data_IF_283445933012
#
_entry.id   IF_283445933012
#
_cell.length_a   1.000
_cell.length_b   1.000
_cell.length_c   1.000
_cell.angle_alpha   90.00
_cell.angle_beta   90.00
_cell.angle_gamma   90.00
#
_symmetry.space_group_name_H-M   'P 1'
#
loop_
_entity.id
_entity.type
_entity.pdbx_description
1 polymer ?
#
# COMPACT_ATOMS: atom_id res chain seq x y z
N UNK A 1 21.30 21.33 -30.71
CA UNK A 1 19.61 21.75 -30.32
C UNK A 1 18.99 21.04 -29.16
N UNK A 2 19.32 21.78 -28.15
CA UNK A 2 19.07 21.19 -27.02
C UNK A 2 17.19 20.98 -26.79
N UNK A 3 16.58 20.01 -26.99
CA UNK A 3 14.90 20.04 -26.95
C UNK A 3 14.23 20.09 -25.96
N UNK A 4 13.84 20.83 -24.94
CA UNK A 4 13.12 21.09 -23.92
C UNK A 4 11.72 19.89 -24.02
N UNK A 5 11.38 19.03 -23.06
CA UNK A 5 10.41 18.56 -22.84
C UNK A 5 9.55 19.97 -22.89
N UNK A 6 8.22 19.80 -23.67
CA UNK A 6 6.89 20.45 -23.87
C UNK A 6 5.51 20.28 -23.28
N UNK A 7 5.97 19.17 -23.20
CA UNK A 7 4.50 18.51 -21.68
C UNK A 7 5.26 18.16 -20.47
N UNK A 8 4.25 18.16 -19.31
CA UNK A 8 4.56 17.45 -18.34
C UNK A 8 5.10 15.56 -18.52
N UNK A 9 3.90 15.24 -19.19
CA UNK A 9 3.70 14.01 -19.17
C UNK A 9 5.40 13.32 -20.35
N UNK A 10 6.03 14.21 -21.21
CA UNK A 10 7.11 13.73 -21.65
C UNK A 10 8.63 13.98 -20.51
N UNK A 11 8.32 14.78 -19.59
CA UNK A 11 8.96 14.61 -18.77
C UNK A 11 8.60 13.67 -17.58
N UNK A 12 8.11 13.27 -17.85
CA UNK A 12 7.77 11.96 -16.62
C UNK A 12 8.49 10.91 -17.06
N UNK A 13 8.07 10.55 -18.62
CA UNK A 13 8.35 9.38 -19.33
C UNK A 13 10.14 9.33 -19.13
N UNK A 14 10.84 10.48 -18.88
CA UNK A 14 12.24 10.21 -18.63
C UNK A 14 12.68 10.45 -17.82
N UNK A 15 11.92 10.41 -16.47
CA UNK A 15 12.55 10.66 -15.37
C UNK A 15 12.83 8.21 -14.72
N UNK A 16 13.53 7.97 -14.26
CA UNK A 16 13.90 6.46 -14.14
C UNK A 16 13.06 6.78 -12.77
N UNK A 17 12.41 5.47 -12.66
CA UNK A 17 11.55 5.08 -11.38
C UNK A 17 12.40 4.23 -10.58
N UNK A 18 12.57 4.76 -8.80
CA UNK A 18 13.18 3.34 -8.45
C UNK A 18 12.61 3.07 -7.37
N UNK A 19 12.32 1.84 -6.31
CA UNK A 19 11.68 1.53 -5.63
C UNK A 19 12.80 1.51 -3.99
N UNK A 20 11.81 1.39 -2.86
CA UNK A 20 12.35 1.41 -1.67
C UNK A 20 11.75 0.53 -0.67
N UNK A 21 11.77 -0.51 -0.06
CA UNK A 21 11.45 -1.50 0.73
C UNK A 21 11.15 -0.50 2.06
N UNK A 22 9.33 -0.33 2.52
CA UNK A 22 9.36 0.56 3.17
C UNK A 22 9.08 0.04 4.93
N UNK A 23 9.62 -1.65 4.86
CA UNK A 23 10.03 -2.11 6.10
C UNK A 23 11.16 -2.11 6.61
N UNK A 24 12.23 -1.12 5.65
CA UNK A 24 13.38 -0.64 6.03
C UNK A 24 13.40 0.77 6.65
N UNK A 25 12.02 1.32 6.71
CA UNK A 25 11.97 2.25 7.77
C UNK A 25 11.51 1.91 9.54
N UNK A 26 12.37 2.66 10.08
CA UNK A 26 11.81 2.17 11.68
C UNK A 26 10.74 2.89 12.27
N UNK A 27 10.48 2.32 13.09
CA UNK A 27 8.67 3.00 13.45
C UNK A 27 9.27 4.44 13.95
N UNK A 28 8.21 5.24 13.63
CA UNK A 28 8.92 6.49 13.89
C UNK A 28 9.84 7.40 13.54
N UNK A 29 10.85 7.10 12.24
CA UNK A 29 11.67 7.39 11.79
C UNK A 29 11.61 9.17 11.36
N UNK A 30 10.47 9.48 10.84
CA UNK A 30 9.43 10.79 10.29
C UNK A 30 10.18 10.87 9.13
N UNK A 31 10.34 10.34 8.45
CA UNK A 31 10.58 10.02 7.01
C UNK A 31 9.42 10.33 5.96
N UNK A 32 8.96 11.75 5.47
CA UNK A 32 7.80 11.74 4.81
C UNK A 32 8.74 12.38 3.53
N UNK A 33 8.80 11.80 2.21
CA UNK A 33 8.63 12.19 1.07
C UNK A 33 10.50 12.45 0.76
N UNK A 34 10.77 11.37 0.04
CA UNK A 34 12.01 11.43 -0.34
C UNK A 34 11.98 11.71 -2.11
N UNK A 35 12.45 12.75 -2.47
CA UNK A 35 12.51 12.94 -3.59
C UNK A 35 13.66 13.80 -4.23
N UNK A 36 13.50 12.86 -5.18
CA UNK A 36 15.17 14.03 -6.65
C UNK A 36 14.33 14.30 -8.08
N UNK A 37 15.68 15.70 -7.79
CA UNK A 37 14.68 16.16 -9.78
C UNK A 37 15.90 14.62 -10.46
N UNK A 38 16.46 13.84 -10.25
CA UNK A 38 17.02 13.17 -11.28
C UNK A 38 16.07 11.57 -11.63
N UNK A 39 15.67 11.06 -10.04
CA UNK A 39 14.51 9.68 -10.60
C UNK A 39 13.49 10.41 -9.19
N UNK A 40 12.30 9.39 -9.94
CA UNK A 40 11.15 9.10 -9.28
C UNK A 40 10.99 7.93 -7.99
N UNK A 41 11.34 8.48 -7.17
CA UNK A 41 11.48 7.20 -5.73
C UNK A 41 10.07 7.40 -5.03
N UNK A 42 9.88 6.11 -5.26
CA UNK A 42 8.67 5.35 -5.01
C UNK A 42 8.46 3.86 -3.60
N UNK A 43 7.72 4.14 -2.47
CA UNK A 43 8.11 3.09 -1.36
C UNK A 43 7.13 2.03 -2.11
N UNK A 44 7.87 0.81 -1.57
CA UNK A 44 7.76 -0.74 -2.33
C UNK A 44 7.44 -1.52 -0.79
N UNK A 45 6.55 -2.87 -0.82
CA UNK A 45 6.64 -3.40 -0.08
C UNK A 45 4.74 -3.65 0.68
N UNK A 46 4.93 -4.52 1.53
CA UNK A 46 3.58 -4.92 1.76
C UNK A 46 3.29 -4.46 3.45
N UNK A 47 2.92 -3.81 4.13
CA UNK A 47 2.57 -3.45 5.57
C UNK A 47 1.17 -4.05 6.55
N UNK A 48 0.74 -3.99 7.36
CA UNK A 48 -0.25 -4.35 7.86
C UNK A 48 -0.59 -3.31 8.82
N UNK A 49 -2.00 -3.05 8.84
CA UNK A 49 -2.89 -1.72 9.50
C UNK A 49 -3.42 -2.52 10.38
N UNK A 50 -2.70 -3.13 11.84
CA UNK A 50 -3.16 -3.50 13.27
C UNK A 50 -3.97 -2.85 14.15
N UNK A 51 -5.22 -2.95 13.85
CA UNK A 51 -5.95 -1.87 15.15
C UNK A 51 -5.39 -2.64 16.12
N UNK A 52 -5.80 -1.25 17.24
CA UNK A 52 -6.44 -2.12 19.00
C UNK A 52 -7.96 -2.16 19.12
N UNK A 53 -8.14 -3.07 20.08
CA UNK A 53 -9.17 -4.01 20.78
C UNK A 53 -10.65 -2.08 20.81
N UNK A 54 -9.86 -1.13 21.19
CA UNK A 54 -10.29 0.29 21.78
C UNK A 54 -11.44 0.88 20.26
N UNK A 55 -10.07 0.51 19.35
CA UNK A 55 -10.73 1.37 18.29
C UNK A 55 -11.90 0.92 17.40
N UNK A 56 -11.83 -0.45 17.58
CA UNK A 56 -13.43 -1.93 17.51
C UNK A 56 -14.83 -1.02 18.05
N UNK A 57 -13.93 -1.32 19.29
CA UNK A 57 -15.36 -0.67 20.54
C UNK A 57 -15.81 0.93 20.47
N UNK A 58 -15.26 1.55 19.62
CA UNK A 58 -15.56 3.14 19.29
C UNK A 58 -16.73 3.00 18.03
N UNK A 59 -15.81 2.34 17.08
CA UNK A 59 -16.86 1.82 15.86
C UNK A 59 -17.31 0.76 15.73
N UNK A 60 -18.65 0.69 16.15
CA UNK A 60 -19.35 -0.60 16.26
C UNK A 60 -19.37 -0.88 14.73
N UNK A 61 -19.50 -0.54 13.66
CA UNK A 61 -19.58 -0.70 11.87
C UNK A 61 -18.56 -1.06 11.61
N UNK A 62 -17.50 -1.47 12.39
CA UNK A 62 -16.80 -2.70 11.77
C UNK A 62 -17.38 -4.23 11.85
N UNK A 63 -17.80 -4.62 12.94
CA UNK A 63 -18.36 -5.21 13.29
C UNK A 63 -19.62 -5.80 12.55
N UNK A 64 -20.47 -4.64 11.87
CA UNK A 64 -21.38 -4.74 11.03
C UNK A 64 -21.23 -5.26 9.78
N UNK A 65 -19.39 -4.63 9.43
CA UNK A 65 -19.24 -4.72 7.83
C UNK A 65 -18.38 -6.07 7.86
N UNK A 66 -18.01 -7.09 9.36
CA UNK A 66 -17.32 -8.24 9.30
C UNK A 66 -18.71 -8.99 9.08
N UNK A 67 -19.90 -8.75 10.12
CA UNK A 67 -20.98 -9.77 9.84
C UNK A 67 -21.69 -9.80 8.33
N UNK A 68 -21.71 -8.66 7.50
CA UNK A 68 -22.25 -8.19 6.89
C UNK A 68 -21.83 -8.91 5.34
N UNK A 69 -20.62 -8.09 5.06
CA UNK A 69 -19.87 -8.56 3.99
C UNK A 69 -18.53 -9.78 4.25
N UNK A 70 -18.71 -10.39 5.22
CA UNK A 70 -17.74 -10.86 5.52
C UNK A 70 -15.83 -10.35 5.32
N UNK A 71 -15.98 -9.40 5.78
CA UNK A 71 -14.56 -8.57 5.83
C UNK A 71 -13.85 -8.19 6.92
N UNK A 72 -12.75 -9.34 7.52
CA UNK A 72 -12.01 -9.45 8.74
C UNK A 72 -10.89 -8.34 8.65
N UNK A 73 -11.20 -7.54 9.58
CA UNK A 73 -9.76 -6.44 10.22
C UNK A 73 -9.17 -6.81 10.94
N UNK A 74 -7.78 -6.24 10.62
CA UNK A 74 -6.66 -6.94 11.73
C UNK A 74 -7.05 -5.98 12.90
N UNK A 75 -6.82 -6.91 14.10
CA UNK A 75 -7.09 -6.45 15.69
C UNK A 75 -5.92 -6.79 16.22
N UNK A 76 -5.48 -6.41 17.18
CA UNK A 76 -4.22 -7.04 17.96
C UNK A 76 -4.72 -7.86 18.35
N UNK A 77 -6.32 -8.24 19.40
CA UNK A 77 -6.48 -9.36 19.66
C UNK A 77 -6.92 -10.46 19.09
N UNK A 78 -6.64 -10.40 17.94
CA UNK A 78 -6.64 -11.55 16.87
C UNK A 78 -5.21 -11.91 16.18
N UNK A 79 -5.51 -13.11 15.89
CA UNK A 79 -4.33 -13.76 15.23
C UNK A 79 -4.09 -12.62 13.56
N UNK A 80 -2.81 -12.60 14.14
CA UNK A 80 -1.85 -11.72 12.81
C UNK A 80 -1.65 -12.77 11.62
N UNK A 81 -1.74 -12.21 10.69
CA UNK A 81 -1.08 -12.86 9.48
C UNK A 81 0.23 -12.54 9.25
N UNK A 82 0.92 -13.45 8.67
CA UNK A 82 2.10 -13.08 7.82
C UNK A 82 1.55 -12.70 6.78
N UNK A 83 2.73 -11.65 6.17
CA UNK A 83 2.46 -11.25 4.91
C UNK A 83 2.92 -11.87 3.82
N UNK A 84 1.72 -11.95 2.58
CA UNK A 84 1.52 -12.91 2.18
C UNK A 84 2.24 -12.92 0.41
N UNK A 85 2.90 -11.33 0.03
CA UNK A 85 3.32 -11.06 -0.63
C UNK A 85 4.09 -9.63 -0.43
N UNK A 86 4.99 -9.41 -1.61
CA UNK A 86 5.37 -8.06 -1.91
C UNK A 86 4.93 -7.13 -2.91
N UNK A 87 4.07 -5.89 -1.86
CA UNK A 87 3.47 -5.10 -3.40
C UNK A 87 4.70 -3.81 -3.93
N UNK A 88 4.53 -3.52 -5.16
CA UNK A 88 5.07 -2.91 -5.57
C UNK A 88 3.85 -1.99 -6.77
N UNK A 89 3.53 -0.92 -6.43
CA UNK A 89 4.22 0.47 -5.50
C UNK A 89 3.15 -0.41 -4.00
N UNK A 90 3.71 0.47 -2.82
CA UNK A 90 3.62 -0.11 -1.52
C UNK A 90 2.37 -0.33 -1.23
N UNK A 91 1.68 -1.06 -0.42
CA UNK A 91 0.48 -1.18 -0.32
C UNK A 91 0.21 -1.97 1.50
N UNK A 92 -0.79 -0.81 2.20
CA UNK A 92 -1.02 -1.47 3.53
C UNK A 92 -2.20 -1.91 3.87
N UNK A 93 -1.69 -3.76 3.98
CA UNK A 93 -2.96 -4.62 4.14
C UNK A 93 -4.09 -4.32 5.87
N UNK A 94 -5.21 -3.79 5.28
CA UNK A 94 -6.14 -3.70 6.56
C UNK A 94 -7.15 -4.74 6.77
N UNK A 95 -7.81 -5.92 6.07
CA UNK A 95 -8.32 -6.70 6.53
C UNK A 95 -8.47 -7.93 5.26
N UNK A 96 -8.74 -8.84 5.47
CA UNK A 96 -8.69 -10.56 4.48
C UNK A 96 -10.39 -10.55 4.41
N UNK A 97 -10.32 -11.46 3.51
CA UNK A 97 -12.18 -12.26 3.73
C UNK A 97 -11.64 -13.96 3.96
N UNK A 98 -12.89 -14.21 3.99
CA UNK A 98 -12.92 -15.41 4.65
C UNK A 98 -12.20 -16.42 3.65
N UNK A 99 -12.46 -16.03 2.31
CA UNK A 99 -11.93 -17.11 1.56
C UNK A 99 -10.68 -17.09 0.93
N UNK A 100 -9.38 -16.74 2.06
CA UNK A 100 -8.32 -16.53 0.95
C UNK A 100 -7.56 -14.75 0.44
N UNK A 101 -8.61 -14.04 0.46
CA UNK A 101 -8.76 -12.71 0.05
C UNK A 101 -7.87 -11.86 0.83
N UNK A 102 -7.62 -10.25 0.14
CA UNK A 102 -6.77 -9.42 0.78
C UNK A 102 -7.38 -8.38 0.54
N UNK A 103 -7.72 -7.37 1.64
CA UNK A 103 -8.00 -5.71 1.14
C UNK A 103 -6.77 -4.89 1.25
N UNK A 104 -6.61 -4.19 0.85
CA UNK A 104 -5.35 -3.34 0.96
C UNK A 104 -5.49 -1.87 0.79
N UNK A 105 -5.17 -0.74 1.13
CA UNK A 105 -4.59 0.68 0.60
C UNK A 105 -3.69 0.90 -0.05
N UNK A 106 -3.71 2.08 -1.03
CA UNK A 106 -2.36 2.22 -1.63
C UNK A 106 -1.96 3.56 -0.75
N UNK A 107 -0.69 4.16 -0.25
CA UNK A 107 -0.67 5.42 0.46
C UNK A 107 0.03 6.44 -0.63
N UNK A 108 -0.06 5.86 -1.91
CA UNK A 108 0.28 7.19 -3.00
C UNK A 108 -1.44 7.57 -3.46
N UNK A 109 -1.13 8.82 -4.05
CA UNK A 109 -2.28 9.89 -4.77
C UNK A 109 -3.62 9.40 -3.82
N UNK A 110 -4.71 9.08 -4.00
CA UNK A 110 -6.03 8.80 -3.74
C UNK A 110 -6.47 7.67 -2.29
N UNK A 111 -5.23 7.43 -2.02
CA UNK A 111 -5.22 6.12 -1.09
C UNK A 111 -6.38 4.76 -1.54
N UNK A 112 -5.97 5.34 -2.92
CA UNK A 112 -7.45 3.68 -3.37
C UNK A 112 -7.05 2.87 -2.67
N UNK A 113 -8.33 2.15 -2.92
CA UNK A 113 -8.80 0.66 -2.02
C UNK A 113 -8.70 -0.73 -2.95
N UNK A 114 -7.91 -1.87 -2.68
CA UNK A 114 -7.55 -2.89 -3.86
C UNK A 114 -8.16 -4.26 -2.92
N UNK A 115 -8.89 -5.06 -3.37
CA UNK A 115 -9.13 -6.43 -3.48
C UNK A 115 -7.95 -7.21 -3.58
N UNK A 116 -7.22 -8.06 -2.85
CA UNK A 116 -6.12 -9.16 -3.57
C UNK A 116 -7.01 -10.71 -3.50
N UNK A 117 -7.19 -11.16 -4.95
CA UNK A 117 -8.11 -12.92 -4.89
C UNK A 117 -7.19 -13.25 -4.34
N UNK A 118 -7.46 -14.64 -3.94
CA UNK A 118 -6.87 -15.74 -3.21
C UNK A 118 -5.64 -16.16 -4.34
N UNK A 119 -5.62 -16.11 -5.55
CA UNK A 119 -4.77 -16.62 -6.63
C UNK A 119 -3.68 -15.35 -6.34
N UNK A 120 -4.06 -14.20 -6.10
CA UNK A 120 -2.88 -13.07 -5.97
C UNK A 120 -3.46 -11.96 -6.93
N UNK A 121 -4.69 -12.17 -7.53
CA UNK A 121 -5.27 -10.70 -8.85
C UNK A 121 -5.05 -10.04 -7.65
N UNK A 122 -4.82 -8.44 -8.39
CA UNK A 122 -5.09 -7.29 -7.47
C UNK A 122 -6.44 -6.76 -8.55
N UNK A 123 -7.33 -6.26 -7.77
CA UNK A 123 -8.42 -5.13 -8.39
C UNK A 123 -8.51 -4.12 -7.69
N UNK A 124 -8.95 -2.92 -7.99
CA UNK A 124 -9.26 -1.70 -7.58
C UNK A 124 -10.87 -1.70 -7.11
N UNK A 125 -11.15 -1.57 -5.81
CA UNK A 125 -12.58 -1.59 -5.23
C UNK A 125 -13.36 -0.19 -5.17
N UNK A 126 -12.10 0.51 -4.96
CA UNK A 126 -12.87 1.93 -4.71
C UNK A 126 -11.54 3.10 -4.63
N UNK A 127 -11.51 4.69 -5.05
CA UNK A 127 -10.94 5.62 -4.88
C UNK A 127 -10.54 6.41 -3.23
N UNK A 128 -10.95 5.75 -2.28
CA UNK A 128 -11.05 5.72 -1.27
C UNK A 128 -11.32 5.13 -0.05
N UNK A 129 -10.99 5.33 1.12
CA UNK A 129 -10.92 4.31 2.21
C UNK A 129 -12.45 4.74 2.97
N UNK A 130 -12.82 6.01 2.54
CA UNK A 130 -13.92 7.16 3.28
C UNK A 130 -15.23 6.61 1.87
N UNK A 131 -14.51 6.01 0.47
CA UNK A 131 -15.52 6.28 -0.19
C UNK A 131 -16.44 4.97 -0.17
N UNK A 132 -14.94 3.62 0.18
CA UNK A 132 -15.22 2.41 0.23
C UNK A 132 -16.21 1.80 1.30
N UNK A 133 -16.06 2.97 2.64
CA UNK A 133 -16.85 2.82 4.22
C UNK A 133 -18.02 2.98 3.94
N UNK A 134 -18.47 4.04 2.82
CA UNK A 134 -19.70 4.71 2.81
C UNK A 134 -20.36 3.93 1.70
N UNK A 135 -19.73 3.08 1.27
CA UNK A 135 -20.72 2.22 0.30
C UNK A 135 -20.89 1.05 0.64
N UNK A 136 -20.26 0.46 1.49
CA UNK A 136 -20.48 -0.87 2.86
C UNK A 136 -21.69 -0.50 3.02
N UNK A 137 -21.53 0.93 4.20
CA UNK A 137 -22.63 0.74 5.12
C UNK A 137 -23.83 1.65 4.55
N UNK A 138 -24.18 1.97 3.07
CA UNK A 138 -25.14 2.10 2.02
C UNK A 138 -25.58 0.92 1.69
N UNK A 139 -24.90 -0.63 1.84
CA UNK A 139 -25.27 -1.52 1.58
C UNK A 139 -25.15 -2.39 -0.03
N UNK A 140 -24.07 -1.36 -0.44
CA UNK A 140 -23.01 -1.78 -1.71
C UNK A 140 -22.38 -2.78 -1.69
N UNK A 141 -22.78 -4.27 -2.50
CA UNK A 141 -21.96 -5.19 -2.42
C UNK A 141 -20.80 -4.56 -3.31
N UNK A 142 -19.74 -4.50 -2.49
CA UNK A 142 -17.97 -4.30 -2.98
C UNK A 142 -17.43 -5.11 -4.30
N UNK A 143 -18.01 -6.20 -4.10
CA UNK A 143 -17.60 -7.53 -5.70
C UNK A 143 -18.14 -6.82 -6.94
N UNK A 144 -19.11 -5.84 -7.01
CA UNK A 144 -19.66 -5.39 -8.27
C UNK A 144 -18.42 -4.05 -8.64
N UNK A 145 -17.64 -3.48 -7.30
CA UNK A 145 -17.01 -2.74 -7.74
C UNK A 145 -15.25 -2.89 -8.53
N UNK A 146 -15.61 -4.21 -8.74
CA UNK A 146 -13.81 -4.85 -9.48
C UNK A 146 -13.73 -4.50 -10.44
N UNK A 147 -12.03 -3.39 -10.61
CA UNK A 147 -11.77 -2.77 -11.26
C UNK A 147 -9.78 -3.74 -11.55
N UNK A 148 -9.71 -4.27 -12.94
CA UNK A 148 -8.49 -5.08 -12.87
C UNK A 148 -7.27 -3.51 -12.39
N UNK A 149 -6.55 -4.30 -11.59
CA UNK A 149 -5.13 -2.86 -10.96
C UNK A 149 -3.90 -3.31 -11.80
N UNK A 150 -3.62 -2.50 -12.87
CA UNK A 150 -2.80 -2.88 -13.67
C UNK A 150 -1.30 -2.01 -13.16
N UNK A 151 -1.87 -1.21 -11.79
CA UNK A 151 -0.42 -0.19 -11.48
C UNK A 151 -0.16 -0.68 -10.30
N UNK A 152 -0.44 -1.99 -10.03
CA UNK A 152 -0.18 -2.79 -8.46
C UNK A 152 -0.02 -3.98 -8.87
N UNK A 153 1.51 -4.34 -8.77
CA UNK A 153 2.17 -5.70 -9.38
C UNK A 153 2.78 -6.67 -7.69
N UNK A 154 2.12 -7.45 -7.26
CA UNK A 154 2.61 -8.72 -6.74
C UNK A 154 3.51 -9.68 -7.06
N UNK A 155 4.24 -9.50 -5.97
CA UNK A 155 5.61 -10.59 -5.99
C UNK A 155 5.21 -11.62 -4.49
N UNK A 156 5.92 -12.88 -4.90
CA UNK A 156 6.11 -14.17 -3.93
C UNK A 156 6.93 -13.37 -2.71
N UNK A 157 7.62 -12.61 -2.96
CA UNK A 157 9.26 -12.00 -2.26
C UNK A 157 9.73 -10.83 -2.60
N UNK A 158 10.45 -10.00 -1.81
CA UNK A 158 11.36 -8.99 -1.85
C UNK A 158 12.33 -8.86 -3.15
N UNK A 159 13.10 -10.47 -2.99
CA UNK A 159 13.76 -10.76 -4.10
C UNK A 159 13.49 -11.22 -5.21
N UNK A 160 12.13 -11.45 -5.59
CA UNK A 160 11.72 -11.73 -6.63
C UNK A 160 11.21 -9.90 -7.30
N UNK A 161 10.93 -9.45 -6.74
CA UNK A 161 10.68 -8.07 -6.85
C UNK A 161 11.93 -7.37 -7.69
N UNK A 162 12.97 -7.65 -6.77
CA UNK A 162 13.97 -7.27 -7.06
C UNK A 162 14.61 -7.73 -8.44
N UNK A 163 13.83 -8.53 -9.22
CA UNK A 163 14.83 -8.56 -10.45
C UNK A 163 13.49 -7.96 -11.84
N UNK A 164 12.42 -7.97 -10.63
CA UNK A 164 11.09 -6.56 -11.87
C UNK A 164 11.78 -5.52 -11.93
N UNK A 165 12.00 -4.90 -10.66
CA UNK A 165 12.17 -3.49 -10.37
C UNK A 165 13.45 -3.25 -9.89
N UNK A 166 13.81 -1.98 -9.85
CA UNK A 166 14.98 -1.50 -9.20
C UNK A 166 14.73 -1.05 -7.85
N UNK A 167 15.01 -2.28 -6.66
CA UNK A 167 15.20 -1.58 -5.39
C UNK A 167 16.43 -1.18 -4.86
N UNK A 168 16.13 0.52 -4.28
CA UNK A 168 17.15 0.90 -3.67
C UNK A 168 17.23 0.85 -1.99
N UNK A 169 18.63 0.43 -1.68
CA UNK A 169 18.61 0.65 -0.04
C UNK A 169 17.81 1.99 0.69
N UNK A 170 17.47 1.88 1.66
CA UNK A 170 17.01 3.36 1.78
C UNK A 170 18.37 4.07 2.14
N UNK A 171 19.07 3.37 3.33
CA UNK A 171 20.50 4.00 3.25
C UNK A 171 21.25 5.03 2.02
N UNK A 172 21.04 4.33 1.09
CA UNK A 172 21.19 5.09 -0.04
C UNK A 172 20.48 6.23 -0.34
N UNK A 173 19.76 6.56 -0.37
CA UNK A 173 18.32 7.62 -0.31
C UNK A 173 18.66 9.06 0.79
N UNK A 174 19.17 8.26 1.46
CA UNK A 174 18.88 9.53 2.42
C UNK A 174 20.32 10.01 2.39
N UNK A 175 20.36 11.79 2.66
CA UNK A 175 21.46 12.64 2.81
C UNK A 175 22.85 11.68 3.96
N UNK A 176 24.12 12.29 3.56
CA UNK A 176 25.25 11.49 4.17
C UNK A 176 25.55 11.68 5.66
N UNK A 177 24.50 12.69 5.71
CA UNK A 177 25.03 13.49 7.15
C UNK A 177 23.21 12.95 8.08
N UNK A 178 22.36 12.05 7.56
CA UNK A 178 20.93 11.96 7.99
C UNK A 178 21.45 11.23 9.18
N UNK A 179 21.30 11.42 10.39
CA UNK A 179 21.69 10.34 11.39
C UNK A 179 20.37 10.53 11.89
N UNK A 180 19.70 9.13 11.76
CA UNK A 180 18.55 8.93 12.04
C UNK A 180 18.07 8.86 13.66
N UNK A 181 16.95 7.80 13.79
CA UNK A 181 16.16 7.96 15.13
C UNK A 181 17.37 6.97 15.93
N UNK A 182 18.95 6.35 15.30
CA UNK A 182 19.63 5.41 16.35
C UNK A 182 20.03 6.24 17.88
N UNK A 183 20.31 7.60 17.91
CA UNK A 183 20.33 7.98 19.13
C UNK A 183 19.52 8.50 20.09
N UNK A 184 18.22 7.89 19.59
CA UNK A 184 17.39 8.52 20.72
C UNK A 184 16.82 7.34 21.46
#
# INVERSE_FOLDING_TARGET
MVQYPTTEAEVWDRVKTVYWDMSELLPNSGIFGISSSEVNVVPAGTTLNVMSARERERMPQYGEIEERYGIFFFFRDRDVPELPFFAVPHLTLFARDGQGGWFGQSNQGEEEVYYITPEGEPFRVSSSMKEFARRLLAGEDWRELWEPAQELALYPSKEAAAQAVELVPLSELLPKDWKGAEER
#
